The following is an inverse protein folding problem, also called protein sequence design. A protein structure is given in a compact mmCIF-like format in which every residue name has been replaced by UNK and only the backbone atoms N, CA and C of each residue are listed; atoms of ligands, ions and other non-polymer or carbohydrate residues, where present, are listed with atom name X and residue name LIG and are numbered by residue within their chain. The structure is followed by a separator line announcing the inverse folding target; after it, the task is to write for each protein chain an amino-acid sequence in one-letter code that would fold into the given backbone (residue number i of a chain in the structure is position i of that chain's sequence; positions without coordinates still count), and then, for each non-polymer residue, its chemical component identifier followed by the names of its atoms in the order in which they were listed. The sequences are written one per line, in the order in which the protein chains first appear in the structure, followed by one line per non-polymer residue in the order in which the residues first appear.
data_IF_166706401707
#
_entry.id   IF_166706401707
#
_cell.length_a   1.000
_cell.length_b   1.000
_cell.length_c   1.000
_cell.angle_alpha   90.00
_cell.angle_beta   90.00
_cell.angle_gamma   90.00
#
_symmetry.space_group_name_H-M   'P 1'
#
loop_
_entity.id
_entity.type
_entity.pdbx_description
1 polymer ?
#
# COMPACT_ATOMS: atom_id res chain seq x y z
N UNK A 1 -7.22 -13.12 -3.22
CA UNK A 1 -8.29 -12.43 -3.70
C UNK A 1 -8.61 -12.89 -4.88
N UNK A 2 -9.80 -13.34 -5.74
CA UNK A 2 -9.70 -14.17 -7.35
C UNK A 2 -10.58 -13.25 -7.96
N UNK A 3 -9.89 -13.66 -9.40
CA UNK A 3 -10.30 -13.13 -10.74
C UNK A 3 -12.03 -13.93 -11.05
N UNK A 4 -12.56 -13.09 -10.80
CA UNK A 4 -13.85 -13.52 -11.16
C UNK A 4 -14.53 -13.31 -12.74
N UNK A 5 -15.03 -14.17 -13.48
CA UNK A 5 -15.67 -14.03 -14.80
C UNK A 5 -17.15 -14.44 -14.80
N UNK A 6 -17.80 -12.91 -14.92
CA UNK A 6 -19.09 -12.93 -15.70
C UNK A 6 -19.43 -12.93 -16.28
N UNK A 7 -21.26 -13.06 -16.66
CA UNK A 7 -21.68 -12.75 -17.99
C UNK A 7 -21.80 -11.02 -18.38
N UNK A 8 -21.73 -10.68 -19.66
CA UNK A 8 -21.69 -9.12 -20.09
C UNK A 8 -22.93 -8.78 -19.56
N UNK A 9 -23.82 -7.52 -18.94
CA UNK A 9 -24.84 -7.30 -18.28
C UNK A 9 -25.34 -7.82 -16.51
N UNK A 10 -24.93 -9.00 -16.63
CA UNK A 10 -24.18 -9.85 -15.08
C UNK A 10 -25.23 -8.47 -13.98
N UNK A 11 -26.08 -8.07 -13.32
CA UNK A 11 -27.13 -7.84 -11.90
C UNK A 11 -26.35 -8.21 -10.66
N UNK A 12 -25.53 -9.11 -11.10
CA UNK A 12 -24.73 -9.75 -9.76
C UNK A 12 -24.32 -9.02 -8.22
N UNK A 13 -25.03 -8.50 -7.58
CA UNK A 13 -23.59 -7.80 -6.57
C UNK A 13 -22.52 -8.20 -6.08
N UNK A 14 -21.86 -7.35 -6.40
CA UNK A 14 -20.22 -7.83 -5.94
C UNK A 14 -19.66 -7.39 -5.09
N UNK A 15 -20.40 -5.85 -4.30
CA UNK A 15 -19.94 -5.06 -3.27
C UNK A 15 -21.39 -4.27 -2.54
N UNK A 16 -20.92 -3.84 -1.68
CA UNK A 16 -21.97 -3.49 -1.06
C UNK A 16 -22.98 -2.29 -1.68
N UNK A 17 -22.29 -1.57 -2.84
CA UNK A 17 -22.50 -0.76 -3.91
C UNK A 17 -21.93 -0.56 -5.45
N UNK A 18 -21.52 -1.83 -5.29
CA UNK A 18 -21.02 -1.84 -6.61
C UNK A 18 -22.51 -3.36 -7.75
N UNK A 19 -22.21 -3.54 -8.45
CA UNK A 19 -22.74 -4.72 -9.47
C UNK A 19 -21.66 -5.23 -10.63
N UNK A 20 -21.70 -6.16 -11.49
CA UNK A 20 -20.88 -6.92 -12.43
C UNK A 20 -20.46 -6.03 -13.26
N UNK A 21 -22.01 -5.85 -13.75
CA UNK A 21 -22.33 -4.99 -15.13
C UNK A 21 -21.87 -3.79 -14.86
N UNK A 22 -21.60 -3.15 -13.76
CA UNK A 22 -20.82 -1.84 -13.89
C UNK A 22 -19.19 -1.86 -14.44
N UNK A 23 -18.56 -2.77 -14.48
CA UNK A 23 -17.41 -3.40 -14.85
C UNK A 23 -17.37 -3.77 -16.00
N UNK A 24 -18.58 -4.00 -16.95
CA UNK A 24 -18.69 -4.43 -18.31
C UNK A 24 -17.38 -3.64 -19.32
N UNK A 25 -16.95 -4.66 -20.60
CA UNK A 25 -16.54 -3.47 -21.12
C UNK A 25 -17.05 -2.93 -22.47
N UNK A 26 -16.64 -1.51 -22.53
CA UNK A 26 -17.81 -0.31 -23.38
C UNK A 26 -18.02 -0.49 -24.21
N UNK A 27 -16.96 -2.16 -25.54
CA UNK A 27 -16.66 -2.36 -26.68
C UNK A 27 -18.27 -2.59 -27.04
N UNK A 28 -18.34 -2.10 -28.36
CA UNK A 28 -20.06 -2.25 -28.73
C UNK A 28 -19.81 -4.12 -29.66
N UNK A 29 -20.41 -4.80 -28.66
CA UNK A 29 -20.55 -6.56 -29.29
C UNK A 29 -18.94 -6.99 -29.61
N UNK A 30 -18.17 -6.62 -28.62
CA UNK A 30 -16.15 -7.12 -28.55
C UNK A 30 -16.05 -8.27 -27.75
N UNK A 31 -17.15 -8.67 -27.00
CA UNK A 31 -17.25 -9.77 -25.55
C UNK A 31 -18.30 -9.57 -25.38
N UNK A 32 -18.44 -11.04 -24.53
CA UNK A 32 -19.56 -11.78 -24.05
C UNK A 32 -19.43 -11.76 -22.76
N UNK A 33 -18.60 -11.78 -21.89
CA UNK A 33 -17.77 -11.72 -20.86
C UNK A 33 -16.99 -10.32 -20.19
N UNK A 34 -17.16 -10.25 -18.52
CA UNK A 34 -16.23 -9.34 -17.98
C UNK A 34 -15.88 -10.00 -16.94
N UNK A 35 -14.53 -9.66 -16.71
CA UNK A 35 -13.36 -10.37 -15.88
C UNK A 35 -13.23 -8.85 -14.77
N UNK A 36 -13.19 -9.30 -13.59
CA UNK A 36 -13.37 -8.64 -12.38
C UNK A 36 -12.03 -9.19 -11.07
N UNK A 37 -11.20 -8.19 -10.78
CA UNK A 37 -10.37 -8.90 -9.48
C UNK A 37 -10.88 -8.00 -8.88
N UNK A 38 -11.13 -9.09 -7.27
CA UNK A 38 -11.95 -8.76 -6.39
C UNK A 38 -11.19 -7.50 -5.54
N UNK A 39 -10.45 -7.60 -5.58
CA UNK A 39 -9.20 -6.57 -4.70
C UNK A 39 -9.39 -5.58 -5.35
N UNK A 40 -9.87 -4.99 -6.77
CA UNK A 40 -10.61 -3.77 -7.31
C UNK A 40 -11.49 -3.44 -7.02
N UNK A 41 -12.22 -4.18 -6.81
CA UNK A 41 -13.74 -4.06 -6.02
C UNK A 41 -13.31 -3.68 -5.32
N UNK A 42 -12.64 -4.06 -4.49
CA UNK A 42 -12.17 -3.50 -2.57
C UNK A 42 -11.90 -2.47 -2.23
N UNK A 43 -11.23 -1.60 -3.26
CA UNK A 43 -10.37 -0.83 -3.57
C UNK A 43 -11.20 0.33 -3.74
N UNK A 44 -12.03 0.52 -4.96
CA UNK A 44 -13.31 0.87 -5.28
C UNK A 44 -14.20 1.15 -4.13
N UNK A 45 -14.89 0.03 -3.51
CA UNK A 45 -15.53 0.21 -2.31
C UNK A 45 -15.25 1.40 -1.00
N UNK A 46 -14.02 1.07 -0.77
CA UNK A 46 -13.16 1.88 0.24
C UNK A 46 -13.55 2.90 -0.73
N UNK A 47 -13.04 3.48 -1.62
CA UNK A 47 -13.29 4.92 -2.13
C UNK A 47 -14.54 5.32 -1.86
N UNK A 48 -15.25 5.07 -2.68
CA UNK A 48 -16.91 5.07 -2.55
C UNK A 48 -17.49 5.62 -0.80
N UNK A 49 -16.87 4.13 -0.47
CA UNK A 49 -17.51 4.53 1.07
C UNK A 49 -16.62 5.68 2.11
N UNK A 50 -15.55 6.22 1.52
CA UNK A 50 -15.07 7.35 2.48
C UNK A 50 -15.51 8.96 1.49
N UNK A 51 -15.75 8.88 0.33
CA UNK A 51 -16.43 9.76 -0.28
C UNK A 51 -17.75 10.22 0.01
N UNK A 52 -18.52 9.26 0.19
CA UNK A 52 -19.99 9.39 0.34
C UNK A 52 -20.93 9.43 -0.81
N UNK A 53 -20.08 8.91 -1.95
CA UNK A 53 -20.99 9.26 -3.35
C UNK A 53 -20.73 8.48 -4.74
N UNK A 54 -21.10 8.57 -5.58
CA UNK A 54 -20.90 7.52 -6.20
C UNK A 54 -19.77 7.59 -7.30
N UNK A 55 -19.04 6.11 -7.97
CA UNK A 55 -18.16 6.45 -8.52
C UNK A 55 -18.58 6.11 -9.87
N UNK A 56 -18.21 6.67 -10.83
CA UNK A 56 -18.20 6.68 -12.00
C UNK A 56 -17.34 6.08 -13.30
N UNK A 57 -17.50 4.90 -13.76
CA UNK A 57 -15.99 4.26 -13.58
C UNK A 57 -16.39 3.38 -15.11
N UNK A 58 -15.23 2.88 -15.26
CA UNK A 58 -14.70 1.94 -16.79
C UNK A 58 -13.37 1.28 -16.39
N UNK A 59 -14.05 -0.15 -16.18
CA UNK A 59 -13.42 -1.10 -15.85
C UNK A 59 -12.54 -1.97 -16.53
N UNK A 60 -13.33 -3.05 -17.43
CA UNK A 60 -12.72 -4.06 -18.10
C UNK A 60 -12.58 -3.61 -19.13
N UNK A 61 -11.89 -4.30 -19.60
CA UNK A 61 -11.48 -3.74 -20.98
C UNK A 61 -11.11 -5.18 -22.04
N UNK A 62 -11.82 -5.54 -23.08
CA UNK A 62 -11.24 -7.23 -23.65
C UNK A 62 -9.99 -6.64 -24.71
N UNK A 63 -9.70 -7.42 -25.32
CA UNK A 63 -8.18 -7.39 -26.24
C UNK A 63 -8.95 -6.80 -27.21
N UNK A 64 -10.06 -6.73 -27.94
CA UNK A 64 -10.26 -6.73 -29.32
C UNK A 64 -10.50 -4.91 -28.83
N UNK A 65 -11.23 -4.94 -27.93
CA UNK A 65 -11.32 -3.13 -27.58
C UNK A 65 -10.32 -2.46 -26.82
N UNK A 66 -9.83 -3.04 -26.48
CA UNK A 66 -7.99 -2.50 -26.22
C UNK A 66 -7.30 -2.04 -27.57
N UNK A 67 -7.41 -3.17 -28.39
CA UNK A 67 -6.49 -2.72 -29.49
C UNK A 67 -6.96 -1.41 -30.31
N UNK A 68 -8.07 -1.46 -30.01
CA UNK A 68 -8.67 -0.27 -30.87
C UNK A 68 -8.62 1.48 -29.87
N UNK A 69 -8.02 0.76 -28.44
CA UNK A 69 -7.75 2.57 -28.46
C UNK A 69 -6.45 3.06 -28.63
N UNK A 70 -6.30 4.59 -29.26
CA UNK A 70 -5.13 4.91 -29.47
C UNK A 70 -4.04 4.76 -28.34
N UNK A 71 -2.84 4.10 -28.19
CA UNK A 71 -1.66 4.56 -27.42
C UNK A 71 -1.95 3.18 -26.08
N UNK A 72 -3.28 2.93 -26.34
CA UNK A 72 -3.35 1.60 -25.12
C UNK A 72 -2.08 0.76 -24.66
N UNK A 73 -1.90 0.32 -23.37
CA UNK A 73 -1.13 -0.26 -23.39
C UNK A 73 -1.40 -2.09 -24.00
N UNK A 74 -0.64 -2.46 -24.84
CA UNK A 74 -0.43 -3.95 -24.92
C UNK A 74 -1.02 -4.98 -24.03
N UNK A 75 -0.55 -4.76 -23.07
CA UNK A 75 -0.55 -5.42 -21.77
C UNK A 75 -1.31 -4.57 -20.04
N UNK A 76 -2.32 -4.11 -20.70
CA UNK A 76 -2.89 -3.10 -20.06
C UNK A 76 -3.49 -3.94 -18.99
N UNK A 77 -3.37 -3.63 -17.78
CA UNK A 77 -4.31 -3.96 -16.78
C UNK A 77 -5.65 -4.22 -16.63
N UNK A 78 -6.61 -3.53 -17.80
CA UNK A 78 -7.91 -3.20 -18.09
C UNK A 78 -8.30 -4.78 -18.55
N UNK A 79 -7.27 -5.20 -19.44
CA UNK A 79 -7.40 -6.60 -19.94
C UNK A 79 -7.92 -7.54 -19.16
N UNK A 80 -6.83 -7.76 -17.81
CA UNK A 80 -7.25 -8.45 -17.09
C UNK A 80 -8.28 -8.84 -15.52
N UNK A 81 -8.99 -7.15 -16.03
CA UNK A 81 -10.12 -6.68 -15.05
C UNK A 81 -9.73 -6.35 -13.69
N UNK A 82 -8.32 -6.02 -13.86
CA UNK A 82 -7.09 -5.37 -12.80
C UNK A 82 -7.22 -3.88 -12.61
N UNK A 83 -8.05 -3.46 -13.39
CA UNK A 83 -8.09 -1.73 -13.48
C UNK A 83 -9.52 -1.11 -13.56
N UNK A 84 -9.00 0.23 -12.85
CA UNK A 84 -10.57 1.03 -12.98
C UNK A 84 -10.04 2.27 -13.58
N UNK A 85 -10.39 3.41 -14.71
CA UNK A 85 -10.28 4.38 -14.77
C UNK A 85 -11.24 5.34 -14.52
N UNK A 86 -11.98 6.07 -13.10
CA UNK A 86 -13.32 6.29 -12.63
C UNK A 86 -12.98 7.88 -11.85
N UNK A 87 -14.00 8.46 -11.92
CA UNK A 87 -14.39 9.61 -11.15
C UNK A 87 -15.55 10.03 -10.41
N UNK A 88 -15.49 11.01 -9.44
CA UNK A 88 -16.70 11.30 -8.77
C UNK A 88 -16.98 12.92 -8.60
N UNK A 89 -18.11 12.75 -8.99
CA UNK A 89 -18.70 13.90 -9.01
C UNK A 89 -18.54 15.05 -7.62
N UNK A 90 -17.74 16.30 -8.09
CA UNK A 90 -17.43 17.14 -7.14
C UNK A 90 -16.34 16.57 -5.84
N UNK A 91 -15.44 16.11 -6.96
CA UNK A 91 -14.15 15.47 -6.02
C UNK A 91 -13.24 15.61 -6.65
N UNK A 92 -12.33 16.44 -6.49
CA UNK A 92 -10.96 16.63 -7.24
C UNK A 92 -10.08 15.57 -7.73
N UNK A 93 -9.84 14.95 -8.91
CA UNK A 93 -9.07 13.84 -9.31
C UNK A 93 -7.82 13.58 -8.14
N UNK A 94 -7.14 14.62 -7.99
CA UNK A 94 -6.15 15.09 -6.94
C UNK A 94 -6.24 14.39 -5.64
N UNK A 95 -7.60 14.82 -5.16
CA UNK A 95 -8.35 13.82 -3.61
C UNK A 95 -8.20 12.96 -3.51
N UNK A 96 -8.87 12.18 -4.87
CA UNK A 96 -9.45 10.97 -4.95
C UNK A 96 -7.70 9.38 -5.27
N UNK A 97 -7.04 10.58 -5.62
CA UNK A 97 -5.54 9.49 -6.05
C UNK A 97 -4.86 9.85 -4.72
N UNK A 98 -4.93 10.55 -3.85
CA UNK A 98 -4.48 10.95 -2.34
C UNK A 98 -5.35 10.10 -1.19
N UNK A 99 -6.48 10.03 -1.87
CA UNK A 99 -7.05 8.44 -1.05
C UNK A 99 -6.27 7.46 -1.03
N UNK A 100 -6.83 7.08 -2.43
CA UNK A 100 -6.17 5.45 -3.07
C UNK A 100 -4.88 5.37 -2.59
N UNK A 101 -4.17 5.87 -2.86
CA UNK A 101 -2.53 5.72 -2.01
C UNK A 101 -2.43 5.69 -0.58
N UNK A 102 -3.59 6.33 -0.22
CA UNK A 102 -3.44 6.12 1.82
C UNK A 102 -3.86 5.18 2.34
N UNK A 103 -4.85 4.13 1.32
CA UNK A 103 -5.52 2.95 1.23
C UNK A 103 -4.82 1.63 0.24
N UNK A 104 -3.08 2.26 0.22
CA UNK A 104 -2.36 1.12 0.10
C UNK A 104 -2.54 0.80 -1.67
N UNK A 105 -3.31 1.18 -2.39
CA UNK A 105 -3.17 1.04 -4.13
C UNK A 105 -2.30 1.71 -4.45
N UNK A 106 -1.29 0.51 -5.15
CA UNK A 106 -0.15 0.42 -5.85
C UNK A 106 -0.03 0.95 -7.21
N UNK A 107 -1.11 1.33 -8.20
CA UNK A 107 -1.09 1.27 -9.38
C UNK A 107 -1.90 2.50 -9.59
N UNK A 108 -1.28 4.13 -9.40
CA UNK A 108 -2.22 5.46 -9.64
C UNK A 108 -1.92 6.12 -10.64
N UNK A 109 -2.92 6.45 -11.48
CA UNK A 109 -2.55 7.20 -12.67
C UNK A 109 -3.60 8.42 -12.48
N UNK A 110 -2.84 10.15 -12.11
CA UNK A 110 -3.60 10.87 -11.87
C UNK A 110 -3.85 11.87 -13.26
N UNK A 111 -5.36 12.03 -13.88
CA UNK A 111 -5.78 12.62 -14.89
C UNK A 111 -5.96 14.03 -14.35
N UNK A 112 -6.72 14.72 -15.31
CA UNK A 112 -7.06 16.05 -15.05
C UNK A 112 -8.64 15.85 -14.80
N UNK A 113 -9.40 15.32 -15.33
CA UNK A 113 -11.02 14.41 -14.88
C UNK A 113 -10.99 13.21 -14.42
N UNK A 114 -10.04 12.25 -14.45
CA UNK A 114 -10.13 11.54 -13.63
C UNK A 114 -9.21 10.84 -13.20
N UNK A 115 -8.85 9.76 -12.26
CA UNK A 115 -8.07 8.50 -11.37
C UNK A 115 -7.74 7.12 -12.87
N UNK A 116 -7.00 6.62 -13.15
CA UNK A 116 -6.91 4.99 -12.34
C UNK A 116 -6.14 4.45 -11.71
N UNK A 117 -6.58 3.35 -11.10
CA UNK A 117 -6.31 2.56 -10.31
C UNK A 117 -6.00 1.70 -10.65
N UNK A 118 -4.85 0.48 -10.59
CA UNK A 118 -4.74 -1.20 -10.92
C UNK A 118 -4.55 -1.82 -9.76
N UNK A 119 -4.46 -2.87 -9.56
CA UNK A 119 -4.16 -3.93 -8.08
C UNK A 119 -2.75 -4.64 -8.35
N UNK A 120 -1.78 -3.86 -9.21
CA UNK A 120 -0.22 -4.49 -9.27
C UNK A 120 0.12 -4.06 -8.12
N UNK A 121 1.10 -5.07 -7.96
CA UNK A 121 1.79 -5.11 -6.56
C UNK A 121 3.23 -4.57 -6.85
N UNK A 122 3.92 -3.80 -7.48
CA UNK A 122 4.92 -2.80 -7.62
C UNK A 122 4.22 -1.55 -8.06
N UNK A 123 4.43 -0.35 -6.51
CA UNK A 123 4.56 0.94 -6.45
C UNK A 123 4.52 1.74 -8.26
N UNK A 124 3.56 1.70 -8.98
CA UNK A 124 3.43 3.19 -9.92
C UNK A 124 2.91 3.79 -10.15
N UNK A 125 2.92 5.34 -9.90
CA UNK A 125 2.14 6.40 -9.72
C UNK A 125 2.85 7.31 -10.89
N UNK A 126 1.63 7.86 -11.78
CA UNK A 126 2.05 9.00 -12.88
C UNK A 126 1.09 9.96 -13.01
N UNK A 127 1.28 10.82 -13.43
CA UNK A 127 0.32 11.81 -14.05
C UNK A 127 0.15 11.85 -15.37
N UNK A 128 -0.82 11.99 -15.95
CA UNK A 128 -1.40 12.29 -17.25
C UNK A 128 -1.04 11.28 -18.77
N UNK A 129 -1.80 11.48 -19.11
CA UNK A 129 -1.18 10.54 -20.63
C UNK A 129 0.01 10.64 -20.81
N UNK A 130 0.75 11.24 -20.31
CA UNK A 130 2.56 11.11 -21.01
C UNK A 130 3.33 10.29 -19.61
N UNK A 131 2.61 10.00 -19.05
CA UNK A 131 3.04 9.09 -18.02
C UNK A 131 4.20 9.65 -16.87
N UNK A 132 4.25 11.37 -16.72
CA UNK A 132 4.65 11.22 -15.73
C UNK A 132 5.45 10.76 -14.52
N UNK A 133 5.86 10.15 -13.82
CA UNK A 133 6.12 9.29 -12.89
C UNK A 133 6.71 10.55 -11.67
N UNK A 134 5.54 9.80 -10.63
CA UNK A 134 5.10 10.16 -9.36
C UNK A 134 5.76 9.06 -8.49
N UNK A 135 5.94 9.88 -6.90
CA UNK A 135 6.62 9.13 -6.07
C UNK A 135 5.99 9.08 -4.88
N UNK A 136 4.22 10.12 -5.13
CA UNK A 136 3.20 10.37 -3.80
C UNK A 136 2.53 11.37 -4.77
N UNK A 137 1.20 11.32 -3.94
CA UNK A 137 0.16 12.27 -4.51
C UNK A 137 -0.17 12.88 -3.31
N UNK A 138 0.53 12.40 -2.15
CA UNK A 138 0.13 13.36 -0.53
C UNK A 138 -0.70 12.42 0.28
N UNK A 139 -0.86 11.03 -0.17
CA UNK A 139 -1.64 10.19 0.58
C UNK A 139 -0.61 9.69 1.23
N UNK A 140 -1.08 9.46 3.13
CA UNK A 140 -0.12 8.92 4.06
C UNK A 140 -0.66 7.31 3.89
N UNK A 141 -0.21 6.84 3.71
CA UNK A 141 -1.07 5.06 3.17
C UNK A 141 -1.40 4.65 5.05
N UNK A 142 -3.34 4.72 4.65
CA UNK A 142 -3.94 4.11 6.25
C UNK A 142 -3.66 2.74 6.04
N UNK A 143 -3.18 2.08 6.56
CA UNK A 143 -3.33 0.05 6.65
C UNK A 143 -4.38 0.46 7.35
N UNK A 144 -5.53 -0.13 6.87
CA UNK A 144 -6.87 -0.54 7.31
C UNK A 144 -6.57 -1.55 8.88
N UNK A 145 -6.66 -1.91 9.88
CA UNK A 145 -6.41 -2.37 10.93
C UNK A 145 -4.82 -2.39 11.56
N UNK A 146 -4.30 -1.47 11.09
CA UNK A 146 -3.19 -1.04 11.45
C UNK A 146 -2.84 0.66 12.39
N UNK A 147 -3.67 0.48 13.32
CA UNK A 147 -3.25 2.29 14.06
C UNK A 147 -2.35 2.61 13.58
N UNK A 148 -2.17 4.05 13.14
CA UNK A 148 -1.22 4.67 12.04
C UNK A 148 -0.07 4.65 13.51
N UNK A 149 1.25 3.43 13.06
CA UNK A 149 1.95 3.47 13.76
C UNK A 149 3.09 4.48 13.68
N UNK A 150 2.83 5.16 14.97
CA UNK A 150 3.97 6.62 14.85
C UNK A 150 5.39 6.34 15.17
N UNK A 151 5.98 7.66 15.08
CA UNK A 151 7.59 7.38 15.33
C UNK A 151 7.37 7.54 16.92
N UNK A 152 6.54 8.48 17.54
CA UNK A 152 6.21 8.95 19.39
C UNK A 152 5.69 7.30 19.84
N UNK A 153 4.62 6.56 18.78
CA UNK A 153 4.26 4.98 19.03
C UNK A 153 5.40 4.22 19.18
N UNK A 154 6.13 3.93 17.96
CA UNK A 154 7.25 3.48 18.43
C UNK A 154 8.24 3.70 19.52
N UNK A 155 8.29 4.86 19.81
CA UNK A 155 9.49 5.31 20.98
C UNK A 155 8.98 5.13 22.21
N UNK A 156 7.61 4.99 22.70
CA UNK A 156 6.94 4.25 23.93
C UNK A 156 6.63 3.29 23.77
N UNK A 157 6.90 2.58 23.07
CA UNK A 157 6.44 1.05 23.28
C UNK A 157 8.02 0.23 23.36
N UNK A 158 8.91 0.93 22.85
CA UNK A 158 10.07 0.73 22.91
C UNK A 158 10.55 1.12 24.22
N UNK A 159 10.13 2.04 24.78
CA UNK A 159 10.63 2.67 26.21
C UNK A 159 10.20 1.80 27.23
N UNK A 160 8.69 1.43 27.24
CA UNK A 160 7.99 0.81 28.02
C UNK A 160 8.60 -0.61 27.69
N UNK A 161 8.99 -1.86 26.63
CA UNK A 161 9.65 -2.76 26.66
C UNK A 161 11.30 -2.98 27.08
N UNK A 162 11.66 -1.53 27.69
CA UNK A 162 13.42 -1.59 27.91
C UNK A 162 13.40 -1.18 28.88
N UNK A 163 12.11 -0.79 29.79
CA UNK A 163 12.19 -0.05 31.45
C UNK A 163 12.96 1.48 31.07
N UNK A 164 12.77 1.97 30.08
CA UNK A 164 12.36 3.50 30.07
C UNK A 164 11.86 4.04 30.65
N UNK A 165 11.91 5.87 30.88
CA UNK A 165 10.85 6.17 30.66
C UNK A 165 10.06 6.62 29.83
N UNK A 166 8.39 6.19 29.77
CA UNK A 166 7.62 6.37 28.79
C UNK A 166 6.98 7.78 28.69
N UNK A 167 7.49 8.33 27.73
CA UNK A 167 7.60 9.74 27.42
C UNK A 167 6.77 10.09 25.84
N UNK A 168 7.88 9.15 24.94
CA UNK A 168 7.33 9.21 23.71
C UNK A 168 8.46 10.07 23.12
N UNK A 169 9.38 10.37 23.62
CA UNK A 169 10.59 10.99 22.96
C UNK A 169 12.00 10.86 23.24
N UNK A 170 12.26 10.29 21.65
CA UNK A 170 13.32 9.79 21.84
C UNK A 170 14.97 10.59 22.45
N UNK A 171 15.52 9.81 23.38
CA UNK A 171 16.56 10.33 24.35
C UNK A 171 17.63 9.32 24.55
N UNK A 172 18.78 9.81 25.14
CA UNK A 172 20.14 9.05 25.99
C UNK A 172 19.75 7.87 26.41
N UNK A 173 18.39 8.61 27.25
CA UNK A 173 17.79 7.10 28.20
C UNK A 173 17.41 6.07 27.84
N UNK A 174 16.16 6.02 26.52
CA UNK A 174 15.83 4.97 25.57
C UNK A 174 17.20 4.70 25.06
N UNK A 175 17.70 4.98 24.36
CA UNK A 175 19.06 4.79 23.42
C UNK A 175 19.72 3.49 24.48
N UNK A 176 20.20 4.29 25.90
CA UNK A 176 20.82 3.20 26.62
C UNK A 176 20.32 2.13 26.80
N UNK A 177 19.03 1.83 26.94
CA UNK A 177 18.46 0.31 27.26
C UNK A 177 17.82 -0.14 26.08
N UNK A 178 17.99 -0.10 25.00
CA UNK A 178 18.11 -0.46 23.55
C UNK A 178 18.98 -1.62 23.55
N UNK A 179 18.17 -3.24 23.86
CA UNK A 179 19.18 -4.44 23.34
C UNK A 179 19.37 -4.84 21.65
N UNK A 180 20.85 -5.55 21.91
CA UNK A 180 20.97 -6.13 20.77
C UNK A 180 19.82 -7.40 20.14
N UNK A 181 19.32 -7.23 18.96
CA UNK A 181 18.40 -8.02 18.28
C UNK A 181 18.52 -8.41 16.87
N UNK A 182 18.34 -9.24 16.84
CA UNK A 182 18.67 -10.45 15.51
C UNK A 182 17.90 -11.67 15.38
N UNK A 183 18.02 -12.16 14.59
CA UNK A 183 17.70 -13.50 13.97
C UNK A 183 18.52 -14.68 14.84
N UNK A 184 19.58 -14.01 15.19
CA UNK A 184 20.80 -15.19 16.24
C UNK A 184 20.49 -14.99 17.85
N UNK A 185 20.09 -13.63 18.34
CA UNK A 185 20.05 -12.93 19.66
C UNK A 185 18.89 -12.33 19.92
N UNK A 186 18.23 -12.73 21.17
CA UNK A 186 16.71 -11.93 21.08
C UNK A 186 16.30 -11.92 20.66
N UNK A 187 15.88 -12.85 19.71
CA UNK A 187 15.07 -13.41 18.49
C UNK A 187 13.80 -12.82 18.75
N UNK A 188 13.11 -13.01 19.81
CA UNK A 188 12.04 -12.79 20.87
C UNK A 188 11.54 -11.69 21.71
N UNK A 189 12.73 -11.39 21.74
CA UNK A 189 12.97 -10.09 23.03
C UNK A 189 11.15 -8.97 22.42
N UNK A 190 10.55 -8.41 23.03
CA UNK A 190 9.29 -7.65 23.01
C UNK A 190 10.00 -6.64 22.25
N UNK A 191 10.86 -5.70 21.91
CA UNK A 191 11.04 -5.07 21.03
C UNK A 191 11.07 -5.34 19.54
N UNK A 192 11.23 -6.81 19.02
CA UNK A 192 11.37 -7.29 17.60
C UNK A 192 9.45 -6.68 17.05
N UNK A 193 8.92 -7.12 17.85
CA UNK A 193 7.52 -6.85 17.14
C UNK A 193 7.27 -5.65 17.10
N UNK A 194 7.79 -4.55 17.60
CA UNK A 194 7.65 -3.12 17.49
C UNK A 194 8.74 -2.60 16.18
N UNK A 195 9.90 -3.50 16.49
CA UNK A 195 10.63 -2.99 15.14
C UNK A 195 10.08 -3.38 14.01
N UNK A 196 9.45 -4.60 13.97
CA UNK A 196 8.59 -5.00 12.71
C UNK A 196 7.24 -4.30 12.03
N UNK A 197 6.58 -3.43 13.25
CA UNK A 197 5.53 -2.90 13.33
C UNK A 197 6.56 -0.98 12.39
N UNK A 198 7.30 -0.70 12.86
CA UNK A 198 8.21 0.28 12.37
C UNK A 198 8.76 0.25 10.73
N UNK A 199 9.33 -0.73 10.62
CA UNK A 199 9.82 -1.08 9.45
C UNK A 199 8.56 -1.31 8.81
N UNK A 200 7.47 -1.67 8.89
CA UNK A 200 6.55 -1.81 7.79
C UNK A 200 5.85 -0.36 7.47
N UNK A 201 5.41 0.49 9.00
CA UNK A 201 5.32 1.65 8.77
C UNK A 201 6.14 2.50 8.15
N UNK A 202 7.51 2.55 8.07
CA UNK A 202 9.14 2.89 7.15
C UNK A 202 8.31 2.56 5.81
N UNK A 203 7.51 1.68 5.17
CA UNK A 203 7.66 1.29 3.56
C UNK A 203 8.77 -0.19 3.81
N UNK A 204 9.45 -0.99 4.51
CA UNK A 204 9.82 -1.99 4.47
C UNK A 204 9.13 -2.87 4.43
N UNK A 205 8.01 -3.39 3.88
CA UNK A 205 7.35 -4.21 3.44
C UNK A 205 7.17 -5.86 3.32
N UNK A 206 8.86 -6.18 3.46
CA UNK A 206 9.21 -7.29 3.16
C UNK A 206 9.62 -8.16 5.07
N UNK A 207 9.47 -7.41 5.97
CA UNK A 207 9.26 -7.59 7.43
C UNK A 207 8.35 -8.91 7.44
N UNK A 208 6.69 -8.42 6.62
CA UNK A 208 5.76 -9.05 6.89
C UNK A 208 4.85 -8.71 8.03
N UNK A 209 4.12 -9.53 8.83
CA UNK A 209 3.27 -9.29 9.81
C UNK A 209 4.21 -9.22 11.15
N UNK A 210 3.93 -8.36 12.17
CA UNK A 210 4.43 -8.12 13.13
C UNK A 210 4.36 -8.97 14.20
N UNK A 211 4.31 -10.24 14.37
CA UNK A 211 4.63 -11.70 15.18
C UNK A 211 5.71 -11.61 16.12
N UNK A 212 6.25 -10.56 16.47
CA UNK A 212 7.55 -10.54 17.55
C UNK A 212 8.82 -11.43 17.66
N UNK A 213 9.26 -12.11 16.10
CA UNK A 213 10.19 -13.33 15.73
C UNK A 213 11.21 -12.69 15.06
N UNK A 214 12.26 -12.51 15.13
CA UNK A 214 13.23 -12.04 14.26
C UNK A 214 13.28 -13.38 13.46
N UNK A 215 13.21 -13.32 12.18
CA UNK A 215 13.59 -14.17 11.42
C UNK A 215 13.94 -13.97 9.97
N UNK A 216 13.47 -14.89 9.38
CA UNK A 216 14.82 -14.21 7.96
C UNK A 216 13.87 -12.82 7.16
N UNK A 217 13.02 -12.66 7.25
CA UNK A 217 11.94 -11.63 6.79
C UNK A 217 12.27 -10.79 7.49
N UNK A 218 12.21 -10.27 8.78
CA UNK A 218 12.88 -9.45 9.56
C UNK A 218 14.52 -9.15 9.52
N UNK A 219 15.57 -10.14 9.29
CA UNK A 219 16.91 -10.15 8.82
C UNK A 219 16.93 -9.37 7.36
N UNK A 220 16.18 -9.17 6.63
CA UNK A 220 16.23 -8.47 5.07
C UNK A 220 15.53 -7.47 5.21
N UNK A 221 14.27 -7.16 6.14
CA UNK A 221 14.10 -5.92 6.12
C UNK A 221 14.72 -4.60 6.66
N UNK A 222 15.63 -5.44 7.72
CA UNK A 222 16.82 -4.79 8.50
C UNK A 222 17.63 -4.38 7.88
N UNK A 223 18.62 -5.44 6.37
CA UNK A 223 19.76 -5.05 5.62
C UNK A 223 18.62 -3.78 4.79
N UNK A 224 18.04 -3.95 4.66
CA UNK A 224 17.19 -3.26 3.36
C UNK A 224 17.14 -1.60 4.10
N UNK A 225 16.61 -1.28 5.56
CA UNK A 225 16.92 -0.24 6.50
C UNK A 225 18.39 0.44 6.74
N UNK A 226 19.18 -0.98 7.00
CA UNK A 226 20.14 -0.13 7.05
C UNK A 226 21.42 0.23 5.73
N UNK A 227 21.12 -0.72 4.42
CA UNK A 227 21.51 -0.07 3.25
C UNK A 227 20.86 1.46 3.05
N UNK A 228 19.64 1.11 3.05
CA UNK A 228 19.02 3.15 3.22
C UNK A 228 19.73 4.00 4.03
N UNK A 229 20.06 3.39 5.24
CA UNK A 229 20.19 4.84 6.05
C UNK A 229 21.68 4.63 6.63
N UNK A 230 22.57 4.13 5.16
CA UNK A 230 24.03 4.09 5.47
C UNK A 230 24.33 3.74 6.84
N UNK A 231 23.89 2.39 7.16
CA UNK A 231 24.22 1.83 8.41
C UNK A 231 25.07 0.58 8.38
N UNK A 232 25.79 -0.55 8.94
CA UNK A 232 26.33 -1.27 8.64
C UNK A 232 25.59 -2.35 8.23
N UNK A 233 25.34 -3.00 7.10
CA UNK A 233 24.52 -3.81 6.66
C UNK A 233 25.07 -4.79 7.33
N UNK A 234 24.04 -6.34 8.36
CA UNK A 234 24.46 -6.97 9.05
C UNK A 234 23.15 -7.97 9.59
N UNK A 235 22.48 -7.38 9.66
CA UNK A 235 20.88 -7.95 9.71
C UNK A 235 21.08 -7.77 10.92
N UNK A 236 21.09 -7.08 11.95
CA UNK A 236 21.43 -6.98 13.66
C UNK A 236 20.98 -5.88 14.12
N UNK A 237 20.64 -5.37 14.51
CA UNK A 237 20.28 -4.19 15.25
C UNK A 237 20.53 -4.19 16.50
N UNK A 238 22.39 -3.72 16.89
CA UNK A 238 23.32 -3.57 17.82
C UNK A 238 22.92 -2.50 18.71
N UNK A 239 22.63 -3.11 20.03
CA UNK A 239 22.62 -2.30 21.63
C UNK A 239 23.47 -0.46 21.15
N UNK A 240 22.33 0.38 21.05
CA UNK A 240 22.58 1.59 21.33
C UNK A 240 23.36 2.31 19.76
N UNK A 241 23.31 1.67 18.73
CA UNK A 241 24.45 1.62 17.56
C UNK A 241 23.08 2.77 16.64
N UNK A 242 23.96 3.20 15.38
CA UNK A 242 23.09 3.89 14.70
C UNK A 242 22.07 3.45 13.46
N UNK A 243 22.23 2.11 13.63
CA UNK A 243 20.39 1.09 13.41
C UNK A 243 19.43 1.71 14.13
N UNK A 244 19.80 1.82 15.72
CA UNK A 244 18.93 2.48 16.79
C UNK A 244 18.20 3.80 16.35
N UNK A 245 19.66 4.37 16.48
CA UNK A 245 19.43 5.97 16.41
C UNK A 245 18.43 6.16 15.41
N UNK A 246 18.58 5.87 14.49
CA UNK A 246 17.57 6.21 12.77
C UNK A 246 16.08 5.21 13.08
N UNK A 247 16.01 4.18 13.62
CA UNK A 247 15.10 3.60 13.78
C UNK A 247 14.02 4.66 15.01
N UNK A 248 14.82 5.23 16.13
CA UNK A 248 14.00 5.98 16.92
C UNK A 248 13.81 7.25 16.12
N UNK A 249 14.81 7.97 15.61
CA UNK A 249 14.35 9.39 14.65
C UNK A 249 15.54 10.42 15.39
N UNK A 250 16.61 9.77 16.37
CA UNK A 250 17.97 10.73 16.43
C UNK A 250 18.41 11.14 15.65
N UNK A 251 18.57 10.64 14.21
CA UNK A 251 19.59 11.36 13.65
C UNK A 251 18.96 11.36 11.96
#
# INVERSE_FOLDING_TARGET
MAIKTYKKGDDQKIATNFRAREFDCQGNGCCDTTIIDEKLVECLQQIRTHFGKPVYLTAYRCETHNAMIPNAAKNSYHIYGQAADFHIDGVAPAEIAKYAESIGVLGIGLYDTFVHIDTRTTKGFWYSHAQVKRTTFGGTVKVEGTQHYTLSDFVRDVQSACGATVDGLPGPETLSKTPTVSAKKNNKHAVVKFVQKRLFALGYKIVGEADGIAGRKFEAAINAFQEDNKCWVDGEITARNKTWRKLLGME
#
